data_IF_671954564595
#
_entry.id   IF_671954564595
#
_cell.length_a   1.000
_cell.length_b   1.000
_cell.length_c   1.000
_cell.angle_alpha   90.00
_cell.angle_beta   90.00
_cell.angle_gamma   90.00
#
_symmetry.space_group_name_H-M   'P 1'
#
loop_
_entity.id
_entity.type
_entity.pdbx_description
1 polymer ?
#
# COMPACT_ATOMS: atom_id res chain seq x y z
N UNK A 1 -24.95 -37.73 -49.91
CA UNK A 1 -24.83 -36.03 -50.61
C UNK A 1 -24.80 -34.77 -49.81
N UNK A 2 -24.58 -34.92 -48.55
CA UNK A 2 -24.40 -34.17 -47.06
C UNK A 2 -23.41 -32.85 -47.12
N UNK A 3 -24.01 -31.65 -47.30
CA UNK A 3 -23.22 -30.62 -47.84
C UNK A 3 -23.07 -30.22 -46.22
N UNK A 4 -21.79 -29.99 -45.70
CA UNK A 4 -21.60 -29.43 -44.26
C UNK A 4 -21.82 -28.07 -44.20
N UNK A 5 -22.08 -27.44 -43.78
CA UNK A 5 -22.34 -25.76 -43.41
C UNK A 5 -21.49 -25.48 -42.56
N UNK A 6 -20.23 -24.53 -42.87
CA UNK A 6 -19.26 -24.29 -41.94
C UNK A 6 -19.66 -22.79 -42.03
N UNK A 7 -19.71 -22.44 -40.70
CA UNK A 7 -20.21 -21.06 -40.35
C UNK A 7 -18.73 -20.36 -40.91
N UNK A 8 -19.32 -18.90 -40.35
CA UNK A 8 -17.91 -18.19 -40.43
C UNK A 8 -16.88 -17.78 -38.99
N UNK A 9 -15.66 -18.23 -39.71
CA UNK A 9 -14.55 -18.06 -38.99
C UNK A 9 -14.54 -16.61 -38.33
N UNK A 10 -14.57 -15.95 -36.67
CA UNK A 10 -14.65 -14.72 -35.91
C UNK A 10 -13.27 -14.00 -36.52
N UNK A 11 -13.17 -13.10 -36.68
CA UNK A 11 -11.83 -12.80 -37.00
C UNK A 11 -10.99 -12.44 -35.42
N UNK A 12 -9.60 -12.16 -36.42
CA UNK A 12 -8.41 -12.60 -35.16
C UNK A 12 -8.69 -11.04 -34.35
N UNK A 13 -8.86 -11.80 -33.28
CA UNK A 13 -8.86 -10.05 -31.53
C UNK A 13 -7.47 -9.65 -31.90
N UNK A 14 -7.34 -7.94 -31.45
CA UNK A 14 -6.38 -7.38 -31.24
C UNK A 14 -5.20 -7.68 -30.73
N UNK A 15 -3.90 -7.62 -31.44
CA UNK A 15 -2.48 -9.01 -30.90
C UNK A 15 -2.03 -7.79 -30.12
N UNK A 16 -1.74 -8.27 -29.38
CA UNK A 16 -1.42 -7.43 -27.98
C UNK A 16 0.03 -7.39 -28.23
N UNK A 17 0.97 -6.14 -28.14
CA UNK A 17 2.36 -6.06 -28.36
C UNK A 17 2.51 -7.02 -27.34
N UNK A 18 4.03 -7.73 -27.22
CA UNK A 18 5.32 -8.48 -26.23
C UNK A 18 5.13 -7.63 -25.54
N UNK A 19 5.41 -7.98 -24.50
CA UNK A 19 5.51 -6.84 -23.33
C UNK A 19 7.43 -6.70 -23.66
N UNK A 20 7.84 -5.74 -23.64
CA UNK A 20 9.10 -5.31 -24.10
C UNK A 20 10.31 -6.17 -22.58
N UNK A 21 10.54 -7.34 -23.23
CA UNK A 21 11.72 -8.36 -21.86
C UNK A 21 13.28 -7.68 -22.38
N UNK A 22 12.85 -6.73 -21.32
CA UNK A 22 14.09 -5.76 -21.10
C UNK A 22 14.55 -6.27 -19.94
N UNK A 23 15.93 -7.23 -20.18
CA UNK A 23 16.50 -8.19 -19.32
C UNK A 23 17.57 -6.30 -18.69
N UNK A 24 17.03 -5.43 -19.05
CA UNK A 24 17.90 -4.46 -18.59
C UNK A 24 17.86 -3.93 -17.23
N UNK A 25 19.33 -4.14 -16.44
CA UNK A 25 20.03 -3.70 -15.29
C UNK A 25 19.22 -2.29 -15.24
N UNK A 26 18.73 -2.24 -14.13
CA UNK A 26 17.82 -0.91 -13.89
C UNK A 26 19.18 0.32 -13.64
N UNK A 27 19.12 1.31 -14.08
CA UNK A 27 20.27 1.89 -14.42
C UNK A 27 20.61 2.27 -12.71
N UNK A 28 21.71 2.07 -12.01
CA UNK A 28 22.06 2.20 -10.68
C UNK A 28 22.27 4.00 -10.67
N UNK A 29 21.30 4.94 -10.54
CA UNK A 29 21.64 6.29 -10.72
C UNK A 29 22.55 6.84 -10.33
N UNK A 30 23.44 7.19 -10.07
CA UNK A 30 24.09 8.28 -9.08
C UNK A 30 23.79 8.97 -7.85
N UNK A 31 24.20 8.98 -6.81
CA UNK A 31 23.78 9.54 -5.09
C UNK A 31 23.34 10.60 -6.15
N UNK A 32 22.01 10.81 -5.96
CA UNK A 32 21.58 12.46 -6.50
C UNK A 32 22.16 13.65 -5.81
N UNK A 33 23.11 14.14 -5.98
CA UNK A 33 23.09 15.29 -4.93
C UNK A 33 21.94 16.24 -4.86
N UNK A 34 21.39 16.24 -3.53
CA UNK A 34 20.03 17.09 -2.72
C UNK A 34 20.06 18.63 -4.16
N UNK A 35 19.31 19.00 -4.70
CA UNK A 35 19.45 20.16 -5.54
C UNK A 35 19.27 21.40 -4.69
N UNK A 36 20.29 22.53 -4.47
CA UNK A 36 20.33 23.50 -3.58
C UNK A 36 19.24 24.08 -3.47
N UNK A 37 17.82 23.74 -3.79
CA UNK A 37 16.26 24.29 -3.48
C UNK A 37 15.62 23.01 -2.28
N UNK A 38 16.54 22.73 -1.78
CA UNK A 38 16.14 20.92 -0.78
C UNK A 38 14.94 20.09 -1.71
N UNK A 39 14.68 19.28 -0.71
CA UNK A 39 13.83 18.22 -1.24
C UNK A 39 12.11 18.55 -1.41
N UNK A 40 11.29 18.19 -2.70
CA UNK A 40 10.25 18.70 -2.84
C UNK A 40 9.54 18.62 -1.66
N UNK A 41 8.00 18.87 -1.33
CA UNK A 41 7.26 18.60 -0.27
C UNK A 41 7.01 16.77 0.00
N UNK A 42 7.02 16.35 0.79
CA UNK A 42 7.01 14.91 1.34
C UNK A 42 5.69 14.89 2.01
N UNK A 43 5.06 13.52 1.22
CA UNK A 43 3.72 13.31 1.99
C UNK A 43 4.13 11.90 2.53
N UNK A 44 3.29 11.49 3.70
CA UNK A 44 2.97 9.96 4.41
C UNK A 44 1.91 9.78 3.87
N UNK A 45 1.55 8.58 4.01
CA UNK A 45 0.44 7.59 4.21
C UNK A 45 -0.07 6.03 4.20
N UNK A 46 -1.30 6.45 5.43
CA UNK A 46 -1.12 4.68 6.01
C UNK A 46 -2.40 4.54 6.12
N UNK A 47 -2.75 3.21 6.85
CA UNK A 47 -4.08 2.95 7.21
C UNK A 47 -3.67 2.39 8.66
N UNK A 48 -4.67 3.03 9.68
CA UNK A 48 -4.44 2.05 11.18
C UNK A 48 -5.93 1.60 11.31
N UNK A 49 -5.99 0.92 12.48
CA UNK A 49 -7.33 1.19 13.10
C UNK A 49 -7.40 1.78 14.41
N UNK A 50 -8.37 1.82 15.10
CA UNK A 50 -8.97 2.77 16.16
C UNK A 50 -7.53 2.93 16.92
N UNK A 51 -6.96 2.12 17.26
CA UNK A 51 -5.49 2.09 18.47
C UNK A 51 -4.58 2.51 17.68
N UNK A 52 -4.41 2.76 16.08
CA UNK A 52 -3.22 3.28 15.61
C UNK A 52 -2.42 2.15 15.26
N UNK A 53 -3.10 0.84 15.28
CA UNK A 53 -2.38 -0.49 14.64
C UNK A 53 -2.34 -0.59 13.05
N UNK A 54 -1.31 -0.38 12.73
CA UNK A 54 -1.34 -0.88 11.10
C UNK A 54 -0.81 -1.95 10.52
N UNK A 55 -0.90 -2.80 11.04
CA UNK A 55 -0.77 -4.51 10.94
C UNK A 55 -0.11 -5.18 11.69
N UNK A 56 0.31 -6.09 11.59
CA UNK A 56 1.80 -6.80 12.27
C UNK A 56 2.72 -7.10 11.52
N UNK A 57 3.45 -7.82 11.66
CA UNK A 57 4.88 -8.15 11.29
C UNK A 57 4.44 -9.21 9.88
N UNK A 58 3.59 -10.52 10.43
CA UNK A 58 3.06 -10.72 9.31
C UNK A 58 2.93 -9.88 7.99
N UNK A 59 2.13 -8.79 8.08
CA UNK A 59 1.39 -8.02 7.48
C UNK A 59 0.00 -7.42 8.24
N UNK A 60 -0.81 -6.97 6.96
CA UNK A 60 -1.74 -6.26 7.41
C UNK A 60 -3.19 -7.18 7.79
N UNK A 61 -3.66 -6.95 8.98
CA UNK A 61 -5.10 -7.28 9.48
C UNK A 61 -5.86 -7.35 9.01
N UNK A 62 -6.20 -6.64 7.86
CA UNK A 62 -8.07 -6.12 7.76
C UNK A 62 -7.40 -6.20 6.34
N UNK A 63 -8.73 -6.41 5.38
CA UNK A 63 -8.81 -5.92 3.91
C UNK A 63 -10.10 -5.24 3.43
N UNK A 64 -9.83 -3.66 2.99
CA UNK A 64 -10.30 -2.75 2.89
C UNK A 64 -10.18 -2.12 1.75
N UNK A 65 -11.37 -3.05 0.64
CA UNK A 65 -10.51 -2.82 -0.97
C UNK A 65 -10.59 -1.31 -1.50
N UNK A 66 -11.66 -0.62 -0.84
CA UNK A 66 -11.83 1.55 -1.14
C UNK A 66 -10.43 1.86 -0.58
N UNK A 67 -9.57 1.66 0.89
CA UNK A 67 -8.94 2.22 1.41
C UNK A 67 -7.79 1.85 -0.14
N UNK A 68 -7.67 0.65 -0.66
CA UNK A 68 -6.35 0.73 -1.61
C UNK A 68 -6.78 1.18 -2.95
N UNK A 69 -8.20 1.44 -3.21
CA UNK A 69 -8.09 2.34 -4.87
C UNK A 69 -8.14 3.43 -3.76
N UNK A 70 -7.84 4.28 -2.81
CA UNK A 70 -7.39 5.63 -2.03
C UNK A 70 -5.98 5.45 -2.34
N UNK A 71 -5.30 4.64 -1.58
CA UNK A 71 -4.17 4.76 -1.66
C UNK A 71 -3.29 4.85 -2.95
N UNK A 72 -4.56 3.82 -3.78
CA UNK A 72 -3.60 3.77 -5.36
C UNK A 72 -3.69 5.54 -6.37
N UNK A 73 -5.18 5.96 -5.61
CA UNK A 73 -5.27 7.77 -6.39
C UNK A 73 -4.51 8.00 -5.62
N UNK A 74 -3.97 8.19 -4.49
CA UNK A 74 -2.87 9.51 -4.13
C UNK A 74 -1.54 9.57 -4.62
N UNK A 75 -1.23 7.93 -4.60
CA UNK A 75 0.22 7.85 -4.62
C UNK A 75 0.49 8.13 -6.02
N UNK A 76 -0.48 7.54 -7.00
CA UNK A 76 -0.15 7.55 -8.75
C UNK A 76 0.82 8.51 -9.15
N UNK A 77 2.08 7.99 -9.79
CA UNK A 77 2.27 8.82 -10.83
C UNK A 77 3.29 9.48 -9.87
N UNK A 78 3.87 9.05 -8.31
CA UNK A 78 4.44 9.39 -7.70
C UNK A 78 5.76 8.03 -6.92
N UNK A 79 6.59 8.70 -6.29
CA UNK A 79 7.61 7.96 -6.04
C UNK A 79 7.14 7.70 -4.15
N UNK A 80 7.41 6.47 -4.17
CA UNK A 80 7.04 5.82 -3.00
C UNK A 80 8.37 5.10 -2.36
N UNK A 81 8.43 5.83 -1.24
CA UNK A 81 9.45 5.20 0.03
C UNK A 81 8.97 4.14 1.13
N UNK A 82 9.77 2.67 1.12
CA UNK A 82 9.14 1.97 1.82
C UNK A 82 10.49 1.26 2.28
N UNK A 83 10.51 0.50 3.26
CA UNK A 83 11.37 -0.53 3.87
C UNK A 83 11.34 -1.92 3.67
N UNK A 84 12.03 -2.45 3.72
CA UNK A 84 12.61 -4.05 2.99
C UNK A 84 11.25 -4.95 3.31
N UNK A 85 10.90 -4.54 4.78
CA UNK A 85 9.40 -5.83 5.49
C UNK A 85 8.10 -5.09 4.51
N UNK A 86 8.27 -4.38 4.27
CA UNK A 86 6.71 -3.40 3.60
C UNK A 86 7.14 -4.27 2.10
N UNK A 87 8.17 -3.83 1.52
CA UNK A 87 8.29 -3.93 0.01
C UNK A 87 7.87 -5.52 0.23
N UNK A 88 8.43 -6.52 1.23
CA UNK A 88 8.19 -8.39 1.01
C UNK A 88 7.11 -8.53 0.91
N UNK A 89 6.48 -7.88 1.77
CA UNK A 89 4.96 -8.15 1.84
C UNK A 89 3.61 -7.56 0.76
N UNK A 90 4.51 -6.95 -0.23
CA UNK A 90 3.98 -6.41 -1.60
C UNK A 90 4.58 -7.61 -2.54
N UNK A 91 3.26 -8.51 -3.15
CA UNK A 91 3.34 -9.30 -4.45
C UNK A 91 4.67 -8.67 -5.20
N UNK A 92 5.11 -7.41 -5.62
CA UNK A 92 5.63 -6.91 -6.25
C UNK A 92 5.49 -5.62 -6.58
N UNK A 93 6.58 -5.05 -7.78
CA UNK A 93 6.28 -3.59 -7.88
C UNK A 93 4.73 -2.54 -8.03
N UNK A 94 4.47 -1.79 -7.06
CA UNK A 94 3.47 -1.13 -7.14
C UNK A 94 3.42 -0.47 -8.70
N UNK A 95 2.88 -0.75 -9.95
CA UNK A 95 2.73 0.00 -11.14
C UNK A 95 2.52 1.23 -10.92
N UNK A 96 2.98 2.03 -12.14
CA UNK A 96 2.77 3.46 -12.37
C UNK A 96 3.18 4.56 -11.12
N UNK A 97 4.30 3.74 -10.05
CA UNK A 97 4.85 4.92 -8.99
C UNK A 97 5.89 4.15 -9.15
N UNK A 98 7.72 5.08 -9.11
CA UNK A 98 8.45 4.81 -8.09
C UNK A 98 8.50 4.26 -7.28
N UNK A 99 9.69 2.29 -6.82
CA UNK A 99 9.64 2.13 -5.77
C UNK A 99 11.18 2.36 -5.26
N UNK A 100 11.08 2.94 -4.20
CA UNK A 100 12.57 2.68 -3.63
C UNK A 100 12.26 2.30 -2.20
N UNK A 101 13.25 1.35 -1.95
CA UNK A 101 13.36 0.62 -0.60
C UNK A 101 14.49 0.60 -0.07
N UNK A 102 14.30 1.11 1.35
CA UNK A 102 15.16 1.00 2.06
C UNK A 102 15.74 -0.31 3.12
N UNK A 103 16.96 -0.49 2.53
CA UNK A 103 17.62 -1.67 3.44
C UNK A 103 19.07 -1.53 3.68
N UNK A 104 19.39 -1.82 4.38
CA UNK A 104 20.82 -2.29 4.93
C UNK A 104 21.44 -3.35 4.25
N UNK A 105 21.17 -4.03 3.26
CA UNK A 105 21.45 -5.25 2.25
C UNK A 105 22.15 -4.56 1.25
N UNK A 106 23.59 -4.40 0.97
CA UNK A 106 23.50 -3.89 -0.03
C UNK A 106 23.77 -4.51 -1.39
N UNK A 107 23.63 -5.93 -1.79
CA UNK A 107 23.46 -6.43 -2.59
C UNK A 107 21.89 -6.71 -2.79
N UNK A 108 21.35 -6.57 -2.45
CA UNK A 108 19.90 -6.75 -2.64
C UNK A 108 19.11 -5.74 -3.44
N UNK A 109 18.83 -5.88 -4.69
CA UNK A 109 17.80 -6.26 -5.93
C UNK A 109 16.87 -6.59 -6.03
N UNK A 110 15.54 -6.18 -6.79
CA UNK A 110 14.21 -6.34 -6.83
C UNK A 110 14.10 -5.81 -8.10
N UNK A 111 12.77 -6.47 -9.08
CA UNK A 111 12.91 -5.73 -10.02
C UNK A 111 11.71 -5.18 -10.06
N UNK A 112 11.49 -3.45 -10.61
CA UNK A 112 10.94 -2.56 -10.45
C UNK A 112 10.77 -1.51 -9.00
N UNK A 113 12.50 -2.40 -8.04
CA UNK A 113 12.50 -1.25 -7.17
C UNK A 113 14.17 -0.43 -7.25
N UNK A 114 14.00 0.68 -6.73
CA UNK A 114 15.40 1.39 -6.03
C UNK A 114 15.45 0.72 -4.54
N UNK A 115 17.28 0.59 -4.39
CA UNK A 115 17.53 0.38 -3.39
C UNK A 115 17.88 2.12 -2.76
N UNK A 116 17.93 2.13 -1.47
CA UNK A 116 18.41 3.24 -0.50
C UNK A 116 19.08 2.55 0.46
N UNK A 117 19.78 3.22 1.06
CA UNK A 117 21.08 3.24 2.37
C UNK A 117 20.17 4.25 3.79
N UNK A 118 19.52 5.09 3.07
CA UNK A 118 19.52 6.23 4.16
C UNK A 118 17.96 6.66 4.03
N UNK A 119 17.23 7.34 4.71
CA UNK A 119 16.32 7.96 4.30
C UNK A 119 15.95 9.54 3.50
N UNK A 120 17.50 10.01 3.40
CA UNK A 120 17.97 10.97 2.86
C UNK A 120 18.15 10.81 1.18
N UNK A 121 18.90 9.55 1.03
CA UNK A 121 18.54 8.71 -0.38
C UNK A 121 17.60 8.38 -0.87
N UNK A 122 16.59 7.99 0.23
CA UNK A 122 15.08 7.02 -0.47
C UNK A 122 14.53 8.51 -0.69
N UNK A 123 14.67 9.40 -0.65
CA UNK A 123 13.80 10.63 -0.54
C UNK A 123 14.05 11.10 -2.09
N UNK A 124 15.45 11.43 -2.03
CA UNK A 124 15.88 11.94 -3.25
C UNK A 124 15.82 10.91 -4.11
N UNK A 125 15.96 9.66 -4.64
CA UNK A 125 15.49 8.75 -5.38
C UNK A 125 14.43 8.79 -5.95
N UNK A 126 12.98 9.15 -4.56
CA UNK A 126 11.53 9.00 -4.35
C UNK A 126 11.16 10.36 -5.71
N UNK A 127 12.07 11.22 -5.71
CA UNK A 127 11.57 12.49 -5.83
C UNK A 127 12.72 12.69 -7.39
N UNK A 128 13.45 12.52 -7.86
CA UNK A 128 14.35 13.21 -8.71
C UNK A 128 14.08 12.27 -10.28
N UNK A 129 13.22 13.41 -11.19
CA UNK A 129 12.96 12.51 -12.61
C UNK A 129 12.01 11.83 -12.78
N UNK A 130 10.79 12.36 -11.62
CA UNK A 130 9.92 11.77 -12.11
C UNK A 130 9.00 11.62 -13.40
N UNK A 131 9.18 12.95 -13.58
CA UNK A 131 8.52 13.00 -14.96
C UNK A 131 9.11 13.02 -16.16
N UNK A 132 10.42 12.74 -16.27
CA UNK A 132 11.09 11.90 -17.57
C UNK A 132 10.39 10.36 -17.22
N UNK A 133 10.27 9.75 -16.01
CA UNK A 133 10.19 8.36 -15.46
C UNK A 133 8.34 7.93 -16.03
N UNK A 134 7.73 8.77 -15.11
CA UNK A 134 6.42 8.18 -15.37
C UNK A 134 5.71 9.70 -16.09
N UNK A 135 5.99 10.29 -16.67
CA UNK A 135 5.31 11.86 -17.23
C UNK A 135 4.26 12.87 -15.93
N UNK A 136 3.84 12.94 -17.04
CA UNK A 136 2.77 14.10 -16.19
C UNK A 136 1.99 13.78 -14.94
N UNK A 137 1.89 14.87 -13.56
CA UNK A 137 1.06 13.71 -12.69
C UNK A 137 -0.18 13.30 -13.13
N UNK A 138 -0.59 12.22 -13.07
CA UNK A 138 -2.22 11.53 -13.61
C UNK A 138 -2.89 12.08 -12.78
N UNK A 139 -2.66 12.15 -11.54
CA UNK A 139 -4.12 13.49 -10.42
C UNK A 139 -4.35 14.06 -10.49
N UNK A 140 -5.85 13.81 -10.05
CA UNK A 140 -6.57 15.23 -10.49
C UNK A 140 -7.76 15.69 -9.39
N UNK A 141 -8.44 16.22 -9.27
CA UNK A 141 -8.94 17.03 -8.14
C UNK A 141 -7.79 17.61 -6.60
N UNK A 142 -8.15 17.66 -5.50
CA UNK A 142 -7.32 17.92 -5.03
C UNK A 142 -5.92 17.15 -4.23
N UNK A 143 -6.10 15.74 -5.01
CA UNK A 143 -4.98 14.80 -4.65
C UNK A 143 -3.74 15.75 -5.83
N UNK A 144 -3.65 15.90 -7.06
CA UNK A 144 -3.11 17.13 -7.79
C UNK A 144 -2.06 17.89 -6.91
N UNK A 145 -2.90 18.33 -6.40
CA UNK A 145 -1.95 19.66 -5.25
C UNK A 145 -1.25 19.18 -3.95
N UNK A 146 -1.39 17.65 -3.87
CA UNK A 146 -0.16 16.92 -2.99
C UNK A 146 1.05 16.40 -3.15
N UNK A 147 1.75 16.23 -2.80
CA UNK A 147 3.08 15.87 -2.85
C UNK A 147 3.25 14.75 -3.97
N UNK A 148 4.13 14.51 -4.54
CA UNK A 148 4.86 13.42 -5.34
C UNK A 148 5.20 12.59 -4.75
N UNK A 149 6.26 12.43 -3.64
CA UNK A 149 6.91 11.66 -3.01
C UNK A 149 6.57 11.58 -2.14
N UNK A 150 6.47 9.94 -1.28
CA UNK A 150 5.33 9.42 -0.79
C UNK A 150 6.48 8.68 0.68
N UNK A 151 5.88 8.42 1.57
CA UNK A 151 6.33 7.16 2.62
C UNK A 151 5.30 6.64 2.99
N UNK A 152 5.62 5.15 2.68
CA UNK A 152 4.24 4.26 2.82
C UNK A 152 4.52 3.49 3.83
N UNK A 153 5.49 3.18 4.66
CA UNK A 153 6.11 2.70 5.74
C UNK A 153 7.07 1.73 5.81
N UNK A 154 7.39 0.76 6.32
CA UNK A 154 6.47 0.43 7.23
C UNK A 154 6.84 1.25 9.07
N UNK A 155 6.63 0.85 10.30
CA UNK A 155 6.36 2.10 10.98
C UNK A 155 7.76 2.44 11.50
N UNK A 156 9.07 1.69 11.50
CA UNK A 156 10.51 2.20 11.48
C UNK A 156 10.58 3.61 10.51
N UNK A 157 10.07 3.39 9.26
CA UNK A 157 10.42 4.02 7.87
C UNK A 157 9.79 5.73 8.56
N UNK A 158 8.31 5.24 8.90
CA UNK A 158 7.60 6.46 9.53
C UNK A 158 8.30 7.25 10.31
N UNK A 159 8.14 6.58 11.24
CA UNK A 159 9.17 7.01 12.90
C UNK A 159 10.09 7.69 11.95
N UNK A 160 11.22 7.30 11.50
CA UNK A 160 12.38 8.34 10.85
C UNK A 160 11.75 9.26 10.33
N UNK A 161 10.82 9.29 9.29
CA UNK A 161 10.19 10.30 8.78
C UNK A 161 10.15 11.56 9.86
N UNK A 162 8.80 11.12 10.91
CA UNK A 162 8.74 12.24 11.55
C UNK A 162 9.46 13.10 12.50
N UNK A 163 10.43 11.71 12.75
CA UNK A 163 11.80 12.14 13.49
C UNK A 163 12.70 13.21 12.93
N UNK A 164 13.11 13.13 11.19
CA UNK A 164 13.72 13.95 10.54
C UNK A 164 12.62 15.14 10.27
N UNK A 165 11.43 15.28 10.42
CA UNK A 165 10.82 16.58 9.98
C UNK A 165 10.43 17.11 8.50
N UNK A 166 11.07 15.40 7.90
CA UNK A 166 10.29 15.82 6.40
C UNK A 166 8.97 16.02 5.83
N UNK A 167 8.03 15.48 6.39
CA UNK A 167 7.19 15.29 6.00
C UNK A 167 6.26 16.67 6.34
N UNK A 168 5.44 17.21 4.83
CA UNK A 168 4.81 18.01 5.01
C UNK A 168 2.85 17.89 4.65
N UNK A 169 2.30 16.76 4.52
CA UNK A 169 1.06 16.43 4.60
C UNK A 169 1.33 14.69 5.00
N UNK A 170 0.09 14.51 6.00
CA UNK A 170 -0.05 13.11 6.31
C UNK A 170 -1.45 13.14 5.88
N UNK A 171 -1.72 11.56 5.20
CA UNK A 171 -2.88 11.01 4.74
C UNK A 171 -2.99 9.82 5.26
N UNK A 172 -4.55 9.99 6.21
CA UNK A 172 -4.13 8.73 7.76
C UNK A 172 -5.95 8.16 6.97
N UNK A 173 -5.99 6.89 6.64
CA UNK A 173 -6.84 6.21 6.70
C UNK A 173 -7.30 5.74 8.16
N UNK A 174 -8.35 5.60 8.87
CA UNK A 174 -8.75 5.53 10.45
C UNK A 174 -9.84 4.00 9.36
N UNK A 175 -9.66 2.72 10.36
CA UNK A 175 -10.79 1.56 9.56
C UNK A 175 -11.02 1.81 10.87
N UNK A 176 -12.24 1.06 10.59
CA UNK A 176 -13.48 1.31 12.11
C UNK A 176 -13.45 -0.33 12.62
N UNK A 177 -12.53 -0.57 12.94
CA UNK A 177 -12.16 -1.53 13.72
C UNK A 177 -10.99 -1.39 14.97
N UNK A 178 -11.15 -2.50 16.00
CA UNK A 178 -10.23 -2.44 17.05
C UNK A 178 -9.15 -4.08 16.77
N UNK A 179 -8.08 -4.08 16.67
CA UNK A 179 -7.47 -5.38 16.15
C UNK A 179 -6.90 -5.90 17.35
N UNK A 180 -6.74 -4.86 18.44
CA UNK A 180 -6.04 -5.35 19.69
C UNK A 180 -7.41 -5.87 20.90
N UNK A 181 -8.68 -5.20 20.47
CA UNK A 181 -9.90 -6.05 21.27
C UNK A 181 -9.81 -7.13 20.55
N UNK A 182 -10.02 -7.14 19.40
CA UNK A 182 -10.20 -8.28 18.66
C UNK A 182 -9.60 -9.53 18.59
N UNK A 183 -8.37 -9.43 18.41
CA UNK A 183 -7.31 -10.40 19.00
C UNK A 183 -7.47 -11.02 20.27
N UNK A 184 -7.60 -10.16 21.65
CA UNK A 184 -8.10 -10.62 22.68
C UNK A 184 -9.39 -11.54 22.82
N UNK A 185 -10.43 -10.84 22.13
CA UNK A 185 -11.45 -11.78 21.94
C UNK A 185 -11.35 -13.20 21.24
N UNK A 186 -10.15 -13.43 20.80
CA UNK A 186 -10.15 -14.73 19.80
C UNK A 186 -11.06 -14.62 18.13
N UNK A 187 -11.13 -13.42 17.86
CA UNK A 187 -11.89 -12.99 16.57
C UNK A 187 -11.12 -12.55 15.23
N UNK A 188 -10.15 -12.42 15.70
CA UNK A 188 -9.47 -12.41 14.23
C UNK A 188 -8.42 -13.21 14.35
N UNK A 189 -8.26 -14.06 13.04
CA UNK A 189 -7.16 -15.43 13.13
C UNK A 189 -6.18 -14.42 12.46
N UNK A 190 -5.17 -14.57 12.79
CA UNK A 190 -3.60 -14.49 11.68
C UNK A 190 -3.60 -14.94 10.35
N UNK A 191 -4.25 -14.27 9.68
CA UNK A 191 -4.69 -14.52 8.51
C UNK A 191 -3.21 -14.59 7.58
N UNK A 192 -2.95 -16.26 7.17
CA UNK A 192 -2.29 -15.99 5.80
C UNK A 192 -2.49 -16.68 4.76
N UNK A 193 -2.83 -14.76 4.67
CA UNK A 193 -3.71 -14.32 3.64
C UNK A 193 -3.13 -13.83 2.66
N UNK A 194 -1.99 -13.63 1.81
CA UNK A 194 -0.66 -13.21 0.99
C UNK A 194 -2.11 -12.81 0.04
N UNK A 195 -2.50 -11.50 -0.25
CA UNK A 195 -3.05 -10.97 -1.19
C UNK A 195 -3.42 -11.20 -2.83
N UNK A 196 -3.48 -12.31 -2.93
CA UNK A 196 -3.60 -12.46 -4.20
C UNK A 196 -4.81 -11.61 -5.15
N UNK A 197 -4.25 -10.71 -5.93
CA UNK A 197 -4.67 -9.85 -7.15
C UNK A 197 -4.91 -11.15 -7.80
N UNK A 198 -5.83 -11.79 -8.14
CA UNK A 198 -6.61 -12.44 -9.29
C UNK A 198 -7.91 -11.94 -9.86
N UNK A 199 -7.81 -11.55 -11.34
CA UNK A 199 -8.92 -11.65 -11.98
C UNK A 199 -9.88 -12.36 -11.56
N UNK A 200 -10.53 -11.98 -11.62
CA UNK A 200 -12.90 -12.33 -12.20
C UNK A 200 -12.36 -13.83 -13.00
N UNK A 201 -12.95 -14.94 -12.37
CA UNK A 201 -13.17 -16.23 -12.99
C UNK A 201 -13.91 -16.65 -12.08
N UNK A 202 -15.68 -16.85 -12.35
CA UNK A 202 -16.53 -17.82 -11.76
C UNK A 202 -16.40 -19.04 -12.22
N UNK A 203 -16.90 -20.12 -11.00
CA UNK A 203 -17.51 -21.47 -11.26
C UNK A 203 -17.98 -21.76 -10.33
N UNK A 204 -19.22 -21.93 -10.21
CA UNK A 204 -20.19 -22.76 -9.14
C UNK A 204 -19.98 -24.13 -9.54
N UNK A 205 -19.98 -25.24 -8.03
CA UNK A 205 -20.00 -26.23 -7.53
C UNK A 205 -19.87 -26.35 -6.29
N UNK A 206 -21.53 -27.12 -6.74
CA UNK A 206 -22.63 -28.17 -5.45
C UNK A 206 -21.70 -28.96 -4.99
N UNK A 207 -21.39 -29.25 -3.57
CA UNK A 207 -21.29 -30.88 -3.07
C UNK A 207 -21.65 -30.35 -1.62
N UNK A 208 -22.57 -31.72 -1.27
CA UNK A 208 -23.66 -32.26 -0.18
C UNK A 208 -22.70 -32.25 1.13
N UNK A 209 -23.59 -32.67 2.06
CA UNK A 209 -23.18 -32.41 3.28
C UNK A 209 -23.08 -34.10 3.87
N UNK A 210 -22.25 -34.71 4.58
CA UNK A 210 -22.46 -35.93 5.28
C UNK A 210 -22.12 -35.84 6.92
N UNK A 211 -22.86 -36.58 7.91
CA UNK A 211 -22.87 -36.49 8.80
C UNK A 211 -21.83 -36.38 9.87
N UNK A 212 -22.35 -35.99 11.21
CA UNK A 212 -21.13 -35.68 12.27
C UNK A 212 -20.38 -37.07 12.95
N UNK A 213 -19.53 -35.81 13.97
CA UNK A 213 -18.68 -36.98 14.76
C UNK A 213 -18.54 -35.53 15.70
N UNK A 214 -19.45 -35.94 17.10
CA UNK A 214 -18.65 -34.81 18.18
C UNK A 214 -17.38 -35.23 18.90
N UNK A 215 -16.23 -34.93 18.35
CA UNK A 215 -15.13 -34.61 18.85
C UNK A 215 -14.67 -33.20 19.56
N UNK A 216 -14.37 -32.80 21.17
CA UNK A 216 -13.84 -31.35 21.93
C UNK A 216 -12.77 -31.47 20.95
N UNK A 217 -12.56 -30.60 20.14
CA UNK A 217 -11.23 -29.98 19.89
C UNK A 217 -10.65 -29.27 20.79
N UNK A 218 -10.13 -29.77 21.54
CA UNK A 218 -9.08 -28.22 22.59
C UNK A 218 -8.61 -27.72 21.62
N UNK A 219 -9.08 -25.86 21.78
CA UNK A 219 -8.20 -25.68 20.67
C UNK A 219 -6.53 -24.96 20.94
N UNK A 220 -5.80 -25.26 20.14
CA UNK A 220 -4.17 -24.65 19.95
C UNK A 220 -3.69 -24.07 21.21
N UNK A 221 -3.74 -24.53 22.29
CA UNK A 221 -2.99 -24.06 23.52
C UNK A 221 -1.28 -23.47 23.13
N UNK A 222 -0.96 -22.37 22.78
CA UNK A 222 0.22 -21.74 22.54
C UNK A 222 0.56 -20.90 21.26
N UNK A 223 -0.12 -20.13 20.64
CA UNK A 223 -0.54 -19.31 19.54
C UNK A 223 -0.10 -17.73 20.46
N UNK A 224 0.85 -17.86 20.00
CA UNK A 224 1.48 -16.20 20.23
C UNK A 224 0.99 -15.25 19.54
N UNK A 225 0.79 -14.44 20.36
CA UNK A 225 -0.36 -12.87 20.05
C UNK A 225 0.74 -12.33 18.93
N UNK A 226 0.08 -11.53 17.40
CA UNK A 226 0.81 -11.43 16.55
C UNK A 226 1.76 -10.05 17.27
N UNK A 227 2.58 -9.68 17.18
CA UNK A 227 3.48 -8.60 17.29
C UNK A 227 2.97 -7.14 16.29
N UNK A 228 1.81 -5.98 17.24
CA UNK A 228 1.36 -5.51 16.29
C UNK A 228 2.73 -4.47 16.19
N UNK A 229 2.28 -3.77 14.26
CA UNK A 229 3.00 -2.59 14.45
C UNK A 229 1.94 -1.13 14.48
N UNK A 230 2.81 -0.50 15.35
CA UNK A 230 1.81 0.78 15.21
C UNK A 230 2.24 1.98 14.96
N UNK A 231 1.45 2.93 14.31
CA UNK A 231 1.63 4.09 13.62
C UNK A 231 2.56 5.44 14.13
N UNK A 232 2.67 5.94 13.88
CA UNK A 232 3.61 7.32 14.58
C UNK A 232 2.83 8.10 15.15
N UNK A 233 2.72 8.61 16.58
CA UNK A 233 1.61 9.65 16.82
C UNK A 233 1.67 11.10 16.05
N UNK A 234 0.46 11.47 16.20
CA UNK A 234 0.77 13.10 15.36
C UNK A 234 0.28 13.89 16.48
N UNK A 235 1.59 14.68 16.61
CA UNK A 235 1.87 15.70 17.37
C UNK A 235 1.01 16.97 17.08
N UNK A 236 -0.57 17.37 17.50
CA UNK A 236 -1.21 18.46 17.51
C UNK A 236 -0.60 20.10 17.96
N UNK A 237 0.82 20.09 18.38
CA UNK A 237 1.65 21.08 18.01
C UNK A 237 2.56 21.32 17.20
N UNK A 238 2.42 20.51 16.42
CA UNK A 238 2.83 20.01 15.05
C UNK A 238 2.56 19.94 13.74
N UNK A 239 1.29 19.62 13.95
CA UNK A 239 -0.08 19.16 12.51
C UNK A 239 -0.90 19.86 13.23
N UNK A 240 -1.50 20.64 11.76
CA UNK A 240 -3.48 20.53 12.24
C UNK A 240 -3.93 20.18 11.14
N UNK A 241 -4.96 19.17 11.37
CA UNK A 241 -6.21 18.70 11.10
C UNK A 241 -6.81 19.60 9.59
N UNK A 242 -6.13 19.04 8.46
CA UNK A 242 -7.28 20.03 7.25
C UNK A 242 -8.96 19.63 7.03
N UNK A 243 -9.89 20.43 7.44
CA UNK A 243 -11.16 20.02 7.33
C UNK A 243 -11.43 19.94 5.88
N UNK A 244 -10.70 20.80 5.39
CA UNK A 244 -11.37 20.52 3.77
C UNK A 244 -11.24 18.90 2.75
N UNK A 245 -9.76 18.46 3.15
CA UNK A 245 -9.33 17.46 2.60
C UNK A 245 -9.45 16.60 3.56
N UNK A 246 -10.35 16.59 4.93
CA UNK A 246 -10.49 15.69 5.15
C UNK A 246 -11.79 15.00 5.28
N UNK A 247 -12.37 14.10 6.21
CA UNK A 247 -13.80 13.46 5.94
C UNK A 247 -14.28 14.16 7.69
N UNK A 248 -15.57 14.34 7.17
CA UNK A 248 -15.86 15.09 7.98
C UNK A 248 -16.24 14.04 9.73
N UNK A 249 -15.80 15.08 10.75
CA UNK A 249 -15.54 14.41 12.24
C UNK A 249 -17.10 13.16 12.26
N UNK A 250 -16.68 12.15 12.76
CA UNK A 250 -17.90 11.38 13.42
C UNK A 250 -18.25 10.80 12.50
N UNK A 251 -17.67 10.66 10.88
CA UNK A 251 -18.56 10.13 9.65
C UNK A 251 -17.83 8.72 9.36
N UNK A 252 -18.37 8.11 8.73
CA UNK A 252 -17.87 6.50 8.15
C UNK A 252 -18.02 6.58 6.98
N UNK A 253 -17.40 6.77 5.98
CA UNK A 253 -17.49 6.03 4.64
C UNK A 253 -18.00 4.64 4.22
N UNK A 254 -18.63 4.31 3.80
CA UNK A 254 -19.87 3.17 3.66
C UNK A 254 -17.97 1.90 3.50
N UNK A 255 -19.18 0.37 4.34
CA UNK A 255 -18.32 -0.21 4.19
C UNK A 255 -17.76 -0.98 3.18
N UNK A 256 -16.49 -1.16 3.28
CA UNK A 256 -15.61 -1.65 1.89
C UNK A 256 -14.71 -2.90 2.69
N UNK A 257 -15.37 -4.41 1.87
CA UNK A 257 -14.97 -5.62 3.21
C UNK A 257 -14.81 -5.46 4.41
N UNK A 258 -13.72 -5.65 5.14
CA UNK A 258 -13.88 -5.86 6.66
C UNK A 258 -14.62 -4.59 7.30
N UNK A 259 -14.63 -3.48 7.08
CA UNK A 259 -14.73 -2.04 7.79
C UNK A 259 -15.58 -1.26 7.11
N UNK A 260 -15.87 -0.47 7.95
CA UNK A 260 -16.33 0.88 7.24
C UNK A 260 -14.44 1.95 7.08
N UNK A 261 -14.69 2.82 6.86
CA UNK A 261 -13.35 3.57 6.57
C UNK A 261 -13.29 5.26 6.44
N UNK A 262 -12.56 5.90 7.36
CA UNK A 262 -12.22 7.41 6.99
C UNK A 262 -11.30 7.81 6.85
N UNK A 263 -10.75 9.02 5.73
CA UNK A 263 -9.68 9.87 5.24
C UNK A 263 -9.58 11.02 6.65
N UNK A 264 -8.41 11.35 7.57
CA UNK A 264 -7.86 12.53 7.75
C UNK A 264 -7.09 13.08 7.40
N UNK A 265 -6.38 14.37 6.47
CA UNK A 265 -5.37 14.99 6.25
C UNK A 265 -5.02 15.83 7.26
N UNK A 266 -3.41 15.88 7.25
CA UNK A 266 -3.20 16.31 8.24
C UNK A 266 -2.23 17.56 7.72
N UNK A 267 -1.66 18.75 7.75
CA UNK A 267 -0.82 19.64 7.21
C UNK A 267 0.18 19.77 8.22
N UNK A 268 1.29 20.02 8.21
CA UNK A 268 2.43 20.51 8.71
C UNK A 268 2.65 22.21 9.17
N UNK A 269 2.11 22.41 10.76
CA UNK A 269 2.13 23.99 11.09
C UNK A 269 3.40 24.65 10.55
N UNK A 270 3.19 25.67 10.23
CA UNK A 270 4.41 26.42 9.43
C UNK A 270 5.17 27.20 10.71
#
# INVERSE_FOLDING_TARGET
MEQSDAGPVPPPGPSHPPAPGGTGRVPVLPPAALDPGGLPPVGMVWAQDHGGVLGSAEGMLWRVPADFRHFKAVTLGGGLVMGRTTWDSLKGALVGRRNVVMTRSEDWTAPGAHRASSLEQALALAANGLEEELGADPRTGRAASWPRTWVMGGGSVYRQAMEAGVANLLVVTTIDLDVAASLGAGRVRAGAGGVTCTAAGGNTGSGTAGPGVPGGLAGPEGAVAPVLVRAPDIDLAQWERDEEDSDVLGTWRPRSGDAGWRVDVWRRRA
#
